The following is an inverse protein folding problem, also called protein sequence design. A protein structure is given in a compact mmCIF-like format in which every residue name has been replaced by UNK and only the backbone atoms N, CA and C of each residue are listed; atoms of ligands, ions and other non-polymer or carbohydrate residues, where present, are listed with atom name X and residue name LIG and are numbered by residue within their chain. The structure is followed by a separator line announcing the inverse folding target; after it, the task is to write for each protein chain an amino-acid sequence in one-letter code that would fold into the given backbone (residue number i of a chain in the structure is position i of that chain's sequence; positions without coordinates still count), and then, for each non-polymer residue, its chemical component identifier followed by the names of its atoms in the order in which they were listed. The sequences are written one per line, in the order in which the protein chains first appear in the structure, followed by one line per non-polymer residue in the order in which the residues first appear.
data_IF_271591248359
#
_entry.id   IF_271591248359
#
_cell.length_a   1.000
_cell.length_b   1.000
_cell.length_c   1.000
_cell.angle_alpha   90.00
_cell.angle_beta   90.00
_cell.angle_gamma   90.00
#
_symmetry.space_group_name_H-M   'P 1'
#
loop_
_entity.id
_entity.type
_entity.pdbx_description
1 polymer ?
#
# COMPACT_ATOMS: atom_id res chain seq x y z
N UNK A 1 43.38 29.77 -56.33
CA UNK A 1 42.51 29.12 -56.39
C UNK A 1 41.74 28.74 -55.32
N UNK A 2 40.62 29.50 -55.42
CA UNK A 2 39.58 29.40 -53.91
C UNK A 2 38.18 28.73 -54.60
N UNK A 3 36.93 28.03 -54.17
CA UNK A 3 35.84 28.31 -53.92
C UNK A 3 34.95 27.25 -53.76
N UNK A 4 34.84 27.68 -52.41
CA UNK A 4 33.72 26.43 -51.57
C UNK A 4 32.18 26.73 -52.19
N UNK A 5 31.49 25.49 -51.92
CA UNK A 5 30.34 25.54 -51.79
C UNK A 5 29.13 25.71 -52.36
N UNK A 6 28.39 24.35 -52.13
CA UNK A 6 26.92 24.36 -52.11
C UNK A 6 26.26 22.86 -52.17
N UNK A 7 25.35 22.74 -50.97
CA UNK A 7 24.70 21.78 -50.23
C UNK A 7 23.82 21.36 -51.46
N UNK A 8 23.32 19.67 -51.42
CA UNK A 8 21.89 19.43 -51.59
C UNK A 8 21.59 18.13 -50.90
N UNK A 9 19.94 18.42 -49.99
CA UNK A 9 19.59 17.80 -49.18
C UNK A 9 19.20 16.48 -49.67
N UNK A 10 19.53 15.28 -48.96
CA UNK A 10 18.50 14.19 -49.18
C UNK A 10 17.55 14.10 -47.97
N UNK A 11 16.80 14.41 -48.31
CA UNK A 11 15.13 14.04 -47.88
C UNK A 11 14.72 12.48 -48.11
N UNK A 12 13.76 12.29 -47.38
CA UNK A 12 13.33 10.94 -47.36
C UNK A 12 14.42 9.60 -46.85
N UNK A 13 14.01 8.92 -45.57
CA UNK A 13 13.76 7.99 -45.09
C UNK A 13 13.30 8.01 -43.23
N UNK A 14 12.57 8.90 -43.75
CA UNK A 14 11.92 8.41 -42.05
C UNK A 14 10.21 9.28 -41.82
N UNK A 15 9.92 7.95 -43.04
CA UNK A 15 8.27 8.14 -42.40
C UNK A 15 7.73 6.57 -42.86
N UNK A 16 7.59 6.26 -41.65
CA UNK A 16 6.25 4.88 -41.62
C UNK A 16 5.65 4.39 -40.41
N UNK A 17 6.62 4.36 -39.21
CA UNK A 17 6.85 3.33 -38.11
C UNK A 17 6.12 3.91 -36.89
N UNK A 18 5.66 5.12 -36.82
CA UNK A 18 5.15 6.21 -35.54
C UNK A 18 3.75 5.42 -35.89
N UNK A 19 2.98 5.50 -36.61
CA UNK A 19 1.74 5.35 -36.65
C UNK A 19 0.71 4.43 -35.87
N UNK A 20 1.92 2.94 -35.97
CA UNK A 20 1.38 2.06 -35.74
C UNK A 20 1.61 1.35 -34.23
N UNK A 21 2.79 2.45 -33.20
CA UNK A 21 3.40 2.77 -32.15
C UNK A 21 2.16 2.94 -31.07
N UNK A 22 1.76 4.21 -31.57
CA UNK A 22 0.96 5.13 -30.98
C UNK A 22 -0.79 4.42 -30.44
N UNK A 23 -1.10 3.58 -31.87
CA UNK A 23 -2.37 2.58 -31.30
C UNK A 23 -2.62 2.01 -30.72
N UNK A 24 -1.16 0.85 -30.75
CA UNK A 24 -1.04 -0.29 -30.05
C UNK A 24 -1.16 0.20 -28.32
N UNK A 25 0.02 1.56 -28.36
CA UNK A 25 0.51 2.07 -26.72
C UNK A 25 -1.43 2.24 -26.34
N UNK A 26 -2.24 2.85 -26.76
CA UNK A 26 -3.64 3.30 -26.74
C UNK A 26 -4.60 2.24 -26.05
N UNK A 27 -4.18 1.08 -27.20
CA UNK A 27 -4.94 0.10 -26.79
C UNK A 27 -4.83 -0.33 -25.56
N UNK A 28 -3.54 -0.92 -25.27
CA UNK A 28 -3.24 -1.45 -23.79
C UNK A 28 -3.00 -0.25 -22.71
N UNK A 29 -3.25 0.89 -22.97
CA UNK A 29 -3.69 2.17 -21.95
C UNK A 29 -5.00 2.65 -21.64
N UNK A 30 -6.04 2.54 -22.62
CA UNK A 30 -7.05 2.56 -22.28
C UNK A 30 -8.10 1.09 -22.51
N UNK A 31 -7.32 0.22 -22.78
CA UNK A 31 -8.87 -1.48 -22.59
C UNK A 31 -9.23 -1.40 -21.38
N UNK A 32 -8.62 -0.95 -20.05
CA UNK A 32 -9.25 -0.90 -18.69
C UNK A 32 -10.31 0.34 -18.46
N UNK A 33 -10.22 1.38 -19.32
CA UNK A 33 -10.68 2.71 -18.96
C UNK A 33 -12.25 2.70 -20.43
N UNK A 34 -12.78 1.52 -20.46
CA UNK A 34 -13.62 1.68 -21.49
C UNK A 34 -15.45 1.68 -21.40
N UNK A 35 -15.37 1.68 -19.72
CA UNK A 35 -16.76 1.98 -19.20
C UNK A 35 -17.23 3.47 -18.76
N UNK A 36 -18.30 3.78 -19.13
CA UNK A 36 -19.07 4.87 -19.01
C UNK A 36 -18.78 4.82 -17.36
N UNK A 37 -18.21 5.70 -16.57
CA UNK A 37 -18.05 5.88 -15.37
C UNK A 37 -18.65 6.88 -14.49
N UNK A 38 -19.41 7.42 -13.81
CA UNK A 38 -19.65 9.03 -13.06
C UNK A 38 -18.19 9.64 -12.60
N UNK A 39 -18.49 10.96 -12.07
CA UNK A 39 -17.04 10.89 -11.65
C UNK A 39 -17.34 10.76 -9.78
N UNK A 40 -16.43 10.38 -9.53
CA UNK A 40 -16.24 10.01 -8.03
C UNK A 40 -16.13 11.38 -7.08
N UNK A 41 -16.76 11.83 -6.74
CA UNK A 41 -16.82 13.52 -5.76
C UNK A 41 -17.29 12.88 -4.29
N UNK A 42 -16.61 13.22 -3.50
CA UNK A 42 -16.31 13.24 -1.77
C UNK A 42 -17.48 13.83 -1.16
N UNK A 43 -18.33 14.95 -2.64
CA UNK A 43 -19.38 15.72 -1.86
C UNK A 43 -20.58 15.38 -2.71
N UNK A 44 -21.47 15.13 -2.43
CA UNK A 44 -23.13 14.88 -3.44
C UNK A 44 -22.99 16.42 -4.33
N UNK A 45 -22.84 16.48 -5.52
CA UNK A 45 -22.56 17.02 -6.73
C UNK A 45 -23.67 16.63 -7.57
N UNK A 46 -24.68 17.84 -8.01
CA UNK A 46 -25.96 17.64 -8.55
C UNK A 46 -26.07 17.23 -10.09
N UNK A 47 -24.90 18.04 -10.79
CA UNK A 47 -24.42 17.31 -11.88
C UNK A 47 -23.15 16.95 -12.12
N UNK A 48 -22.95 15.38 -12.13
CA UNK A 48 -21.98 14.55 -11.87
C UNK A 48 -21.80 14.26 -13.63
N UNK A 49 -20.48 14.97 -13.98
CA UNK A 49 -19.53 13.94 -15.84
C UNK A 49 -19.54 12.46 -15.24
N UNK A 50 -19.73 12.37 -16.65
CA UNK A 50 -19.23 10.86 -16.59
C UNK A 50 -18.31 11.09 -17.86
N UNK A 51 -17.63 10.16 -17.76
CA UNK A 51 -16.23 9.76 -18.81
C UNK A 51 -15.94 8.72 -19.18
N UNK A 52 -15.80 7.92 -20.49
CA UNK A 52 -16.21 7.41 -21.27
C UNK A 52 -14.55 7.00 -22.55
N UNK A 53 -14.04 5.99 -22.56
CA UNK A 53 -13.22 5.79 -23.31
C UNK A 53 -13.73 4.82 -24.26
N UNK A 54 -13.38 5.20 -25.53
CA UNK A 54 -14.20 3.93 -26.61
C UNK A 54 -13.22 4.26 -27.94
N UNK A 55 -13.45 2.84 -28.40
CA UNK A 55 -12.79 2.71 -29.62
C UNK A 55 -13.83 2.74 -31.27
N UNK A 56 -13.82 3.73 -31.92
CA UNK A 56 -14.93 3.36 -33.18
C UNK A 56 -13.77 3.21 -33.98
N UNK A 57 -13.68 2.18 -35.12
CA UNK A 57 -12.89 1.42 -36.10
C UNK A 57 -11.16 1.47 -35.29
N UNK A 58 -10.95 2.17 -36.02
CA UNK A 58 -9.05 1.97 -35.35
C UNK A 58 -8.70 3.18 -34.69
N UNK A 59 -9.73 4.61 -34.68
CA UNK A 59 -9.63 5.40 -33.67
C UNK A 59 -10.12 5.16 -31.94
N UNK A 60 -9.24 5.83 -31.50
CA UNK A 60 -9.73 5.75 -30.06
C UNK A 60 -10.53 7.34 -29.85
N UNK A 61 -11.04 7.43 -29.11
CA UNK A 61 -12.49 8.54 -28.43
C UNK A 61 -12.68 8.61 -26.87
N UNK A 62 -12.52 9.87 -26.43
CA UNK A 62 -13.32 9.85 -25.25
C UNK A 62 -14.41 10.91 -25.32
N UNK A 63 -15.42 10.60 -24.36
CA UNK A 63 -16.62 10.65 -24.68
C UNK A 63 -16.82 11.51 -22.90
N UNK A 64 -17.24 12.85 -22.89
CA UNK A 64 -17.85 13.40 -21.85
C UNK A 64 -19.79 13.97 -21.83
N UNK A 65 -19.87 13.29 -20.89
CA UNK A 65 -21.69 13.63 -20.77
C UNK A 65 -21.75 13.48 -18.96
N UNK A 66 -22.98 14.52 -18.92
CA UNK A 66 -23.56 15.35 -18.06
C UNK A 66 -25.01 14.39 -17.91
N UNK A 67 -25.75 14.24 -16.54
CA UNK A 67 -27.13 13.75 -16.49
C UNK A 67 -28.19 15.33 -17.40
N UNK A 68 -27.67 15.98 -16.97
CA UNK A 68 -28.40 17.64 -17.09
C UNK A 68 -28.59 17.89 -18.55
N UNK A 69 -27.02 17.74 -19.31
CA UNK A 69 -26.60 18.79 -20.67
C UNK A 69 -26.16 17.15 -21.81
N UNK A 70 -26.72 16.26 -20.93
CA UNK A 70 -26.56 14.72 -21.82
C UNK A 70 -24.95 14.59 -22.63
N UNK A 71 -24.75 14.65 -23.76
CA UNK A 71 -23.10 14.24 -24.33
C UNK A 71 -22.68 15.83 -24.38
N UNK A 72 -22.01 16.11 -23.79
CA UNK A 72 -21.38 17.30 -23.68
C UNK A 72 -20.05 17.49 -24.71
N UNK A 73 -19.32 16.23 -24.76
CA UNK A 73 -18.24 16.27 -25.91
C UNK A 73 -17.95 14.90 -26.29
N UNK A 74 -17.28 14.59 -28.14
CA UNK A 74 -17.17 13.68 -28.36
C UNK A 74 -15.86 13.50 -29.12
N UNK A 75 -14.44 13.21 -28.23
CA UNK A 75 -13.24 13.78 -28.75
C UNK A 75 -12.43 12.84 -29.27
N UNK A 76 -12.02 12.51 -30.31
CA UNK A 76 -10.79 11.93 -31.09
C UNK A 76 -9.57 11.90 -30.65
N UNK A 77 -8.66 11.02 -30.10
CA UNK A 77 -7.55 10.94 -29.66
C UNK A 77 -6.82 10.71 -30.70
N UNK A 78 -5.43 11.96 -31.30
CA UNK A 78 -4.95 11.96 -31.94
C UNK A 78 -3.65 11.42 -31.90
N UNK A 79 -3.02 11.90 -30.28
CA UNK A 79 -2.16 10.98 -29.96
C UNK A 79 -1.60 11.03 -28.33
N UNK A 80 -1.23 9.80 -28.05
CA UNK A 80 -0.40 10.52 -26.51
C UNK A 80 1.33 10.37 -26.34
N UNK A 81 1.32 10.91 -25.52
CA UNK A 81 3.19 11.07 -24.89
C UNK A 81 2.70 10.76 -23.22
N UNK A 82 3.38 10.16 -22.89
CA UNK A 82 4.10 9.92 -21.19
C UNK A 82 4.41 11.29 -20.87
N UNK A 83 4.27 12.03 -19.74
CA UNK A 83 4.77 12.77 -18.67
C UNK A 83 5.55 12.62 -17.75
N UNK A 84 6.46 11.82 -18.61
CA UNK A 84 7.61 11.93 -17.31
C UNK A 84 7.81 11.32 -16.51
N UNK A 85 6.22 10.68 -15.57
CA UNK A 85 6.21 10.51 -14.69
C UNK A 85 5.17 8.94 -14.78
N UNK A 86 5.70 8.01 -13.86
CA UNK A 86 4.52 6.38 -14.06
C UNK A 86 2.96 7.03 -14.00
N UNK A 87 2.65 6.26 -15.02
CA UNK A 87 1.63 6.15 -15.06
C UNK A 87 0.41 7.25 -15.48
N UNK A 88 1.51 8.57 -15.94
CA UNK A 88 0.90 9.79 -16.46
C UNK A 88 1.21 9.97 -18.02
N UNK A 89 -0.05 10.63 -18.46
CA UNK A 89 -0.12 10.81 -20.25
C UNK A 89 -1.14 12.10 -20.43
N UNK A 90 -0.21 12.83 -21.80
CA UNK A 90 -0.56 13.69 -22.56
C UNK A 90 -1.56 13.01 -23.40
N UNK A 91 -2.88 13.61 -23.82
CA UNK A 91 -3.16 13.05 -24.75
C UNK A 91 -3.96 14.53 -26.01
N UNK A 92 -3.36 14.49 -26.90
CA UNK A 92 -4.05 15.32 -27.74
C UNK A 92 -5.10 14.74 -28.43
N UNK A 93 -6.22 15.86 -28.53
CA UNK A 93 -7.81 15.64 -29.11
C UNK A 93 -8.26 16.39 -30.21
N UNK A 94 -9.12 15.65 -30.46
CA UNK A 94 -9.91 16.91 -31.43
C UNK A 94 -11.94 16.98 -31.27
N UNK A 95 -11.86 17.99 -30.60
CA UNK A 95 -13.53 18.02 -30.23
C UNK A 95 -14.81 17.52 -31.42
N UNK A 96 -15.95 17.28 -31.24
CA UNK A 96 -16.98 16.96 -32.06
C UNK A 96 -16.93 18.43 -32.87
N UNK A 97 -16.28 20.09 -31.95
CA UNK A 97 -16.54 21.27 -32.47
C UNK A 97 -15.14 21.28 -33.70
N UNK A 98 -14.29 20.35 -33.74
CA UNK A 98 -12.91 20.70 -34.25
C UNK A 98 -12.17 21.22 -33.58
N UNK A 99 -12.00 21.68 -32.54
CA UNK A 99 -11.38 22.48 -31.68
C UNK A 99 -10.43 21.58 -30.89
N UNK A 100 -9.03 22.08 -31.05
CA UNK A 100 -7.91 20.82 -30.60
C UNK A 100 -7.28 21.30 -29.09
N UNK A 101 -6.98 20.07 -28.34
CA UNK A 101 -7.13 20.68 -26.69
C UNK A 101 -5.88 19.63 -26.52
N UNK A 102 -5.69 19.73 -24.88
CA UNK A 102 -5.04 18.65 -24.21
C UNK A 102 -5.95 18.23 -23.45
N UNK A 103 -5.12 17.02 -22.85
CA UNK A 103 -5.93 16.35 -22.07
C UNK A 103 -5.16 15.36 -21.39
N UNK A 104 -4.67 15.96 -19.54
CA UNK A 104 -4.10 14.78 -18.85
C UNK A 104 -4.54 13.78 -18.07
N UNK A 105 -4.00 12.55 -18.45
CA UNK A 105 -4.96 11.35 -17.94
C UNK A 105 -4.15 10.64 -16.80
N UNK A 106 -4.14 10.45 -15.98
CA UNK A 106 -3.33 10.44 -15.02
C UNK A 106 -3.96 8.57 -14.19
N UNK A 107 -3.63 7.38 -14.34
CA UNK A 107 -3.81 6.21 -13.84
C UNK A 107 -3.67 6.59 -11.99
N UNK A 108 -4.62 6.47 -11.35
CA UNK A 108 -4.45 6.00 -9.85
C UNK A 108 -3.77 5.15 -9.87
N UNK A 109 -2.85 5.39 -8.57
CA UNK A 109 -2.33 3.90 -7.98
C UNK A 109 -1.42 2.85 -8.29
N UNK A 110 -1.64 2.71 -10.03
CA UNK A 110 -0.97 1.75 -10.62
C UNK A 110 -1.56 0.06 -10.63
N UNK A 111 -2.86 0.12 -10.23
CA UNK A 111 -3.38 -0.90 -10.12
C UNK A 111 -4.87 -0.54 -11.53
N UNK A 112 -4.86 0.40 -12.29
CA UNK A 112 -5.30 0.65 -13.14
C UNK A 112 -6.92 0.93 -13.09
N UNK A 113 -7.47 1.12 -11.62
CA UNK A 113 -9.07 1.00 -11.34
C UNK A 113 -9.57 2.15 -11.03
N UNK A 114 -8.79 3.53 -11.24
CA UNK A 114 -9.17 4.55 -10.81
C UNK A 114 -8.54 5.31 -11.76
N UNK A 115 -9.04 6.70 -12.61
CA UNK A 115 -8.25 7.49 -13.26
C UNK A 115 -8.03 8.84 -13.12
N UNK A 116 -7.41 9.56 -12.87
CA UNK A 116 -7.81 11.51 -13.33
C UNK A 116 -7.64 11.94 -14.55
N UNK A 117 -8.76 12.77 -14.83
CA UNK A 117 -8.88 13.72 -15.99
C UNK A 117 -8.78 14.73 -15.30
N UNK A 118 -7.80 15.42 -16.33
CA UNK A 118 -7.26 17.28 -16.27
C UNK A 118 -7.21 17.98 -17.73
N UNK A 119 -8.28 18.91 -17.75
CA UNK A 119 -8.17 19.51 -19.16
C UNK A 119 -8.84 21.36 -18.71
N UNK A 120 -8.44 22.28 -19.79
CA UNK A 120 -8.61 22.91 -19.32
C UNK A 120 -10.13 23.27 -20.47
N UNK A 121 -10.33 22.07 -21.60
CA UNK A 121 -11.40 22.09 -22.50
C UNK A 121 -12.69 22.04 -21.23
N UNK A 122 -13.81 22.53 -21.52
CA UNK A 122 -14.92 22.35 -20.92
C UNK A 122 -14.53 21.99 -19.08
N UNK A 123 -12.88 23.07 -18.53
CA UNK A 123 -12.51 22.78 -16.94
C UNK A 123 -12.84 21.53 -15.97
N UNK A 124 -12.70 20.55 -16.99
CA UNK A 124 -12.83 19.27 -15.92
C UNK A 124 -11.28 19.03 -15.35
N UNK A 125 -11.74 18.69 -14.23
CA UNK A 125 -10.67 18.34 -13.43
C UNK A 125 -11.48 17.45 -12.01
N UNK A 126 -11.59 15.62 -12.65
CA UNK A 126 -12.33 14.64 -12.11
C UNK A 126 -11.44 13.62 -12.06
N UNK A 127 -12.27 12.81 -10.94
CA UNK A 127 -11.55 11.01 -10.81
C UNK A 127 -13.06 10.44 -11.11
N UNK A 128 -12.19 9.38 -11.66
CA UNK A 128 -13.19 8.44 -12.27
C UNK A 128 -12.80 6.90 -11.18
N UNK A 129 -13.67 6.10 -10.85
CA UNK A 129 -13.41 4.99 -10.23
C UNK A 129 -14.14 3.85 -11.19
N UNK A 130 -13.32 2.87 -11.93
CA UNK A 130 -14.14 1.81 -12.57
C UNK A 130 -15.20 0.52 -12.05
N UNK A 131 -14.90 0.96 -10.80
CA UNK A 131 -16.02 0.03 -10.00
C UNK A 131 -17.48 0.25 -10.25
N UNK A 132 -17.49 2.00 -10.41
CA UNK A 132 -18.73 2.80 -10.55
C UNK A 132 -19.63 2.80 -11.57
N UNK A 133 -19.35 1.49 -12.87
CA UNK A 133 -20.00 0.97 -13.76
C UNK A 133 -21.40 0.73 -13.79
N UNK A 134 -21.51 0.21 -12.80
CA UNK A 134 -22.54 -0.30 -11.86
C UNK A 134 -23.22 0.15 -10.90
N UNK A 135 -24.42 0.99 -11.52
CA UNK A 135 -25.22 2.24 -10.51
C UNK A 135 -26.01 1.23 -9.36
N UNK A 136 -25.67 -0.34 -9.32
CA UNK A 136 -26.61 -0.90 -8.25
C UNK A 136 -26.04 -1.51 -7.45
N UNK A 137 -24.73 -0.95 -7.49
CA UNK A 137 -23.66 -1.56 -6.27
C UNK A 137 -23.79 -0.11 -5.30
N UNK A 138 -24.12 -0.06 -4.00
CA UNK A 138 -23.91 0.76 -3.42
C UNK A 138 -22.53 1.11 -2.53
N UNK A 139 -22.01 1.95 -2.97
CA UNK A 139 -21.06 2.47 -1.43
C UNK A 139 -21.42 2.49 -0.14
N UNK A 140 -20.82 1.75 0.76
CA UNK A 140 -20.98 1.22 1.94
C UNK A 140 -19.96 1.80 2.55
N UNK A 141 -20.04 2.96 4.10
CA UNK A 141 -19.03 3.58 4.93
C UNK A 141 -18.61 2.45 6.22
N UNK A 142 -16.98 2.85 5.43
CA UNK A 142 -15.89 1.58 6.18
C UNK A 142 -15.44 1.04 5.51
N UNK A 143 -15.20 -0.21 6.30
CA UNK A 143 -15.05 -1.57 5.50
C UNK A 143 -15.69 -2.83 6.10
N UNK A 144 -16.21 -4.09 5.48
CA UNK A 144 -16.17 -5.50 5.44
C UNK A 144 -15.48 -6.02 6.63
N UNK A 145 -15.85 -6.75 7.93
CA UNK A 145 -14.98 -7.09 8.50
C UNK A 145 -14.34 -8.19 7.56
N UNK A 146 -14.21 -8.55 7.33
CA UNK A 146 -13.41 -9.77 6.75
C UNK A 146 -12.18 -9.16 6.08
N UNK A 147 -12.42 -8.18 5.56
CA UNK A 147 -11.04 -7.21 5.29
C UNK A 147 -10.26 -6.44 6.37
N UNK A 148 -10.55 -6.35 7.45
CA UNK A 148 -9.96 -5.65 8.72
C UNK A 148 -8.61 -6.69 9.10
N UNK A 149 -8.22 -5.57 9.36
CA UNK A 149 -6.51 -6.33 9.64
C UNK A 149 -5.89 -5.58 9.14
N UNK A 150 -3.99 -5.91 9.34
CA UNK A 150 -2.65 -5.79 8.74
C UNK A 150 -2.08 -6.92 7.64
N UNK A 151 -2.48 -6.67 6.58
CA UNK A 151 -1.95 -7.60 5.43
C UNK A 151 -0.16 -7.38 5.24
N UNK A 152 0.33 -8.45 4.75
CA UNK A 152 1.62 -8.37 4.23
C UNK A 152 1.94 -9.06 3.46
N UNK A 153 2.72 -9.25 2.40
CA UNK A 153 3.91 -9.97 1.14
C UNK A 153 4.21 -11.07 2.12
N UNK A 154 4.79 -11.83 1.81
CA UNK A 154 5.95 -12.52 2.22
C UNK A 154 7.57 -11.66 1.74
N UNK A 155 8.54 -11.96 2.09
CA UNK A 155 9.69 -11.59 1.71
C UNK A 155 9.69 -11.46 0.39
N UNK A 156 10.12 -10.87 -0.64
CA UNK A 156 10.43 -10.40 -1.88
C UNK A 156 11.94 -9.74 -2.62
N UNK A 157 12.61 -10.05 -3.48
CA UNK A 157 13.88 -9.31 -3.41
C UNK A 157 13.19 -7.93 -3.99
N UNK A 158 14.09 -6.95 -3.34
CA UNK A 158 13.95 -5.59 -3.67
C UNK A 158 14.24 -5.45 -5.30
N UNK A 159 13.44 -4.69 -6.04
CA UNK A 159 14.06 -4.27 -7.48
C UNK A 159 15.31 -3.28 -7.58
N UNK A 160 15.31 -2.12 -6.40
CA UNK A 160 15.88 -1.27 -6.51
C UNK A 160 16.94 -0.89 -5.88
N UNK A 161 17.32 -1.95 -4.72
CA UNK A 161 18.42 -2.24 -4.20
C UNK A 161 18.72 -3.65 -3.58
N UNK A 162 18.89 -4.56 -4.49
CA UNK A 162 19.14 -6.17 -4.57
C UNK A 162 20.49 -6.53 -3.77
N UNK A 163 21.61 -5.44 -3.37
CA UNK A 163 22.80 -5.78 -3.03
C UNK A 163 23.10 -5.36 -1.81
N UNK A 164 22.82 -4.36 -1.15
CA UNK A 164 22.66 -3.93 0.51
C UNK A 164 21.47 -4.28 1.34
N UNK A 165 20.23 -4.35 0.51
CA UNK A 165 18.46 -4.03 0.90
C UNK A 165 17.56 -5.39 0.06
N UNK A 166 18.28 -6.56 -0.15
CA UNK A 166 18.02 -7.56 -0.83
C UNK A 166 16.48 -7.67 -0.77
N UNK A 167 15.65 -7.73 0.46
CA UNK A 167 14.47 -8.28 0.91
C UNK A 167 13.42 -6.49 0.70
N UNK A 168 12.03 -7.42 0.74
CA UNK A 168 11.26 -6.29 0.80
C UNK A 168 9.82 -7.26 1.18
N UNK A 169 8.52 -6.06 2.15
CA UNK A 169 7.50 -6.72 2.69
C UNK A 169 6.61 -5.68 2.17
N UNK A 170 5.46 -5.59 1.31
CA UNK A 170 4.82 -4.65 1.43
C UNK A 170 3.47 -4.76 2.10
N UNK A 171 3.03 -3.69 2.54
CA UNK A 171 1.77 -4.15 3.78
C UNK A 171 0.91 -2.78 3.39
N UNK A 172 -0.22 -3.48 4.08
CA UNK A 172 -0.92 -3.16 4.04
C UNK A 172 -2.61 -2.99 4.78
N UNK A 173 -2.35 -2.02 6.12
CA UNK A 173 -4.01 -2.00 6.83
C UNK A 173 -4.85 -1.68 6.57
N UNK A 174 -5.98 -2.11 6.80
CA UNK A 174 -7.05 -2.02 6.89
C UNK A 174 -8.22 -1.70 8.13
N UNK A 175 -8.86 -0.52 8.74
CA UNK A 175 -9.71 -0.57 9.75
C UNK A 175 -10.85 -0.23 9.01
N UNK A 176 -11.69 0.09 9.70
CA UNK A 176 -13.51 0.52 9.47
C UNK A 176 -13.08 1.99 8.94
N UNK A 177 -12.13 2.73 9.28
CA UNK A 177 -12.46 3.81 8.91
C UNK A 177 -10.75 4.44 7.67
N UNK A 178 -10.22 3.22 8.25
CA UNK A 178 -8.79 4.15 7.15
C UNK A 178 -8.07 3.02 6.61
N UNK A 179 -7.16 3.34 5.68
CA UNK A 179 -6.06 2.61 5.03
C UNK A 179 -4.73 2.79 5.08
N UNK A 180 -3.85 2.10 5.30
CA UNK A 180 -2.49 2.29 5.32
C UNK A 180 -1.23 1.35 4.65
N UNK A 181 -0.74 2.10 3.49
CA UNK A 181 0.49 1.17 3.03
C UNK A 181 1.66 1.55 2.65
N UNK A 182 2.85 0.26 3.28
CA UNK A 182 3.83 0.70 3.01
C UNK A 182 4.86 -0.17 2.82
N UNK A 183 6.16 0.13 2.42
CA UNK A 183 7.25 -0.81 1.94
C UNK A 183 8.51 -0.74 3.16
N UNK A 184 8.20 -2.48 3.54
CA UNK A 184 9.43 -2.53 4.89
C UNK A 184 10.75 -3.19 3.65
N UNK A 185 12.30 -2.66 4.10
CA UNK A 185 13.39 -3.38 3.13
C UNK A 185 14.27 -3.59 4.46
N UNK A 186 14.41 -4.45 3.62
CA UNK A 186 15.51 -5.51 4.72
C UNK A 186 16.62 -6.28 4.54
N UNK A 187 18.17 -6.12 5.04
CA UNK A 187 19.23 -6.89 4.94
C UNK A 187 18.97 -8.57 4.68
N UNK A 188 20.17 -8.88 4.05
CA UNK A 188 20.18 -9.85 4.14
C UNK A 188 19.98 -10.89 5.27
N UNK A 189 19.94 -10.49 6.40
CA UNK A 189 19.70 -11.16 7.37
C UNK A 189 17.96 -11.10 8.03
N UNK A 190 17.19 -10.67 7.05
CA UNK A 190 16.39 -9.98 7.37
C UNK A 190 15.94 -8.72 8.19
N UNK A 191 16.63 -8.24 8.61
CA UNK A 191 16.64 -7.01 9.62
C UNK A 191 16.09 -5.59 8.83
N UNK A 192 15.14 -5.23 9.77
CA UNK A 192 14.19 -3.86 9.17
C UNK A 192 15.30 -2.77 8.94
N UNK A 193 15.26 -2.20 8.03
CA UNK A 193 16.46 -1.20 7.83
C UNK A 193 15.70 0.20 6.81
N UNK A 194 14.76 -0.03 6.43
CA UNK A 194 13.74 1.35 5.93
C UNK A 194 12.59 0.85 6.08
N UNK A 195 11.94 1.80 5.91
CA UNK A 195 10.21 2.03 5.90
C UNK A 195 9.56 3.16 5.26
N UNK A 196 9.02 2.97 3.73
CA UNK A 196 9.21 4.04 2.56
C UNK A 196 7.28 4.01 2.94
N UNK A 197 5.97 4.87 3.44
CA UNK A 197 4.53 5.01 3.74
C UNK A 197 4.50 5.33 1.90
N UNK A 198 3.52 4.57 1.17
CA UNK A 198 2.77 4.97 0.31
C UNK A 198 1.84 5.52 0.08
N UNK A 199 0.72 5.27 1.24
CA UNK A 199 -0.58 5.91 1.27
C UNK A 199 -0.76 5.64 2.60
N UNK A 200 -1.64 6.91 3.56
CA UNK A 200 -2.26 6.76 5.08
C UNK A 200 -3.42 7.75 4.35
N UNK A 201 -4.56 6.82 4.33
CA UNK A 201 -5.87 7.51 4.11
C UNK A 201 -7.03 7.02 5.49
N UNK A 202 -8.11 8.09 4.76
CA UNK A 202 -9.28 8.13 6.22
C UNK A 202 -10.55 7.81 4.72
N UNK A 203 -11.75 7.72 5.49
CA UNK A 203 -12.86 8.16 4.98
C UNK A 203 -13.18 6.87 3.75
N UNK A 204 -12.81 5.73 4.36
CA UNK A 204 -13.05 4.35 4.09
C UNK A 204 -14.58 4.17 3.65
N UNK A 205 -14.49 3.63 2.14
CA UNK A 205 -15.88 3.25 1.86
C UNK A 205 -15.40 1.90 0.99
N UNK A 206 -16.56 1.14 0.84
CA UNK A 206 -16.30 -0.01 0.20
C UNK A 206 -17.61 -0.36 -1.14
N UNK A 207 -17.68 -1.06 -1.84
CA UNK A 207 -18.40 -1.59 -2.58
C UNK A 207 -18.34 -2.76 -2.68
N UNK A 208 -19.52 -4.38 -2.83
CA UNK A 208 -19.07 -4.93 -3.15
C UNK A 208 -19.86 -5.71 -4.57
N UNK A 209 -18.73 -6.09 -5.14
CA UNK A 209 -18.82 -6.51 -6.72
C UNK A 209 -19.31 -7.76 -6.83
N UNK A 210 -19.01 -8.52 -6.32
CA UNK A 210 -19.29 -10.38 -6.06
C UNK A 210 -19.02 -11.10 -4.91
N UNK A 211 -19.40 -12.33 -4.74
CA UNK A 211 -19.25 -12.64 -3.02
C UNK A 211 -17.55 -12.72 -3.07
N UNK A 212 -17.04 -11.83 -2.34
CA UNK A 212 -15.74 -11.88 -1.75
C UNK A 212 -14.68 -11.59 -2.39
N UNK A 213 -15.73 -10.28 -3.13
CA UNK A 213 -14.69 -9.11 -4.00
C UNK A 213 -14.90 -7.91 -3.76
N UNK A 214 -14.23 -6.78 -3.54
CA UNK A 214 -14.54 -5.76 -2.48
C UNK A 214 -13.64 -4.44 -3.77
N UNK A 215 -14.11 -3.61 -3.70
CA UNK A 215 -13.75 -1.92 -4.21
C UNK A 215 -13.56 -1.31 -3.00
N UNK A 216 -12.36 -1.24 -2.36
CA UNK A 216 -12.05 -0.01 -1.49
C UNK A 216 -11.71 1.42 -1.96
N UNK A 217 -12.40 2.35 -1.44
CA UNK A 217 -11.83 3.82 -2.01
C UNK A 217 -11.53 4.34 -0.33
N UNK A 218 -10.56 5.34 -0.36
CA UNK A 218 -10.50 6.05 0.78
C UNK A 218 -9.53 7.02 0.56
N UNK A 219 -9.44 8.17 0.87
CA UNK A 219 -8.78 9.72 0.49
C UNK A 219 -7.86 10.27 1.78
N UNK A 220 -6.51 10.55 1.18
CA UNK A 220 -5.61 11.31 1.70
C UNK A 220 -6.03 12.84 2.18
N UNK A 221 -5.32 13.81 2.29
CA UNK A 221 -5.46 15.05 2.92
C UNK A 221 -5.81 15.80 0.94
N UNK A 222 -5.83 15.21 0.25
CA UNK A 222 -5.87 15.53 -1.66
C UNK A 222 -7.35 14.89 -1.53
N UNK A 223 -7.90 15.76 -3.10
CA UNK A 223 -9.58 15.13 -3.63
C UNK A 223 -8.93 13.72 -4.47
N UNK A 224 -8.20 13.69 -4.67
CA UNK A 224 -8.40 12.14 -5.32
C UNK A 224 -8.06 10.90 -4.56
N UNK A 225 -8.48 9.79 -5.15
CA UNK A 225 -8.77 8.57 -4.38
C UNK A 225 -7.58 7.77 -4.28
N UNK A 226 -7.69 6.83 -3.19
CA UNK A 226 -6.74 5.62 -3.44
C UNK A 226 -7.24 4.61 -3.72
N UNK A 227 -7.43 3.68 -4.51
CA UNK A 227 -8.23 2.21 -4.99
C UNK A 227 -7.74 1.36 -4.46
N UNK A 228 -8.36 0.47 -4.00
CA UNK A 228 -7.83 -1.00 -4.28
C UNK A 228 -9.26 -2.25 -4.30
N UNK A 229 -8.70 -2.74 -5.47
CA UNK A 229 -9.89 -4.19 -5.68
C UNK A 229 -9.08 -5.17 -4.54
N UNK A 230 -9.70 -5.50 -3.91
CA UNK A 230 -9.55 -7.21 -3.01
C UNK A 230 -10.46 -8.04 -3.22
N UNK A 231 -9.82 -9.58 -3.72
CA UNK A 231 -10.20 -10.79 -3.24
C UNK A 231 -10.09 -11.38 -2.06
N UNK A 232 -10.90 -11.48 -1.58
CA UNK A 232 -10.60 -12.73 -0.35
C UNK A 232 -10.55 -13.84 -1.15
N UNK A 233 -9.32 -14.71 -0.69
CA UNK A 233 -9.13 -16.34 -1.22
C UNK A 233 -9.37 -16.62 0.28
N UNK A 234 -8.55 -16.74 1.06
CA UNK A 234 -9.71 -17.24 2.53
C UNK A 234 -9.54 -16.63 3.91
N UNK A 235 -9.74 -16.55 4.94
CA UNK A 235 -9.54 -16.13 6.28
C UNK A 235 -8.37 -15.35 6.33
N UNK A 236 -7.24 -15.96 6.18
CA UNK A 236 -5.66 -15.57 6.14
C UNK A 236 -4.75 -14.83 4.60
N UNK A 237 -5.70 -14.58 4.13
CA UNK A 237 -5.26 -14.61 2.51
C UNK A 237 -6.31 -13.78 1.88
N UNK A 238 -5.83 -12.41 1.14
CA UNK A 238 -6.03 -11.64 0.22
C UNK A 238 -4.92 -11.44 -0.96
N UNK A 239 -5.89 -10.80 -1.92
CA UNK A 239 -5.50 -10.89 -3.41
C UNK A 239 -5.59 -9.30 -3.69
N UNK A 240 -4.98 -8.28 -3.47
CA UNK A 240 -4.84 -7.11 -3.74
C UNK A 240 -4.10 -6.73 -5.12
N UNK A 241 -5.14 -5.94 -6.09
CA UNK A 241 -4.47 -4.61 -6.86
C UNK A 241 -4.86 -3.07 -6.69
N UNK A 242 -3.67 -2.39 -6.27
CA UNK A 242 -3.54 -1.28 -6.65
C UNK A 242 -2.77 -0.81 -5.32
N UNK A 243 -1.81 -1.69 -5.05
CA UNK A 243 -0.92 -1.59 -4.06
C UNK A 243 0.42 -1.30 -5.08
N UNK A 244 0.54 -2.03 -6.30
CA UNK A 244 1.53 -2.05 -7.00
C UNK A 244 1.03 -1.96 -8.83
N UNK A 245 1.44 -2.04 -9.76
CA UNK A 245 1.29 -2.59 -11.03
C UNK A 245 0.73 -3.69 -11.13
N UNK A 246 1.23 -4.70 -10.26
CA UNK A 246 0.56 -5.89 -10.18
C UNK A 246 -0.13 -6.45 -9.39
N UNK A 247 -1.29 -7.04 -9.23
CA UNK A 247 -1.67 -7.91 -8.19
C UNK A 247 -0.83 -8.62 -7.50
N UNK A 248 -0.86 -8.14 -5.81
CA UNK A 248 -0.12 -8.79 -5.01
C UNK A 248 -1.08 -9.90 -3.94
N UNK A 249 -0.75 -10.97 -3.55
CA UNK A 249 -1.38 -11.87 -2.73
C UNK A 249 -0.72 -11.57 -1.33
N UNK A 250 -1.21 -11.14 -0.26
CA UNK A 250 -1.24 -10.95 1.21
C UNK A 250 -1.71 -11.78 1.95
N UNK A 251 -0.78 -12.44 2.79
CA UNK A 251 -1.44 -12.85 4.10
C UNK A 251 -1.24 -11.93 5.09
N UNK A 252 -2.54 -12.40 6.14
CA UNK A 252 -2.85 -11.86 7.57
C UNK A 252 -1.60 -12.11 8.23
N UNK A 253 -1.24 -10.86 8.62
CA UNK A 253 0.23 -10.39 9.56
C UNK A 253 0.00 -11.41 11.40
N UNK A 254 -0.23 -12.74 11.19
CA UNK A 254 -0.26 -13.49 12.34
C UNK A 254 1.39 -13.37 13.00
N UNK A 255 2.14 -13.17 14.01
CA UNK A 255 3.21 -12.96 14.43
C UNK A 255 3.81 -14.38 14.23
N UNK A 256 4.66 -14.80 13.78
CA UNK A 256 5.71 -15.84 13.52
C UNK A 256 5.76 -16.51 14.96
N UNK A 257 4.92 -18.06 15.48
CA UNK A 257 5.08 -18.29 16.25
C UNK A 257 6.92 -18.73 17.09
N UNK A 258 7.40 -18.72 18.04
CA UNK A 258 8.40 -20.03 18.65
C UNK A 258 7.72 -20.77 19.25
N UNK A 259 8.54 -21.50 18.77
CA UNK A 259 8.45 -22.91 19.86
C UNK A 259 9.35 -22.71 21.23
N UNK A 260 8.69 -21.72 22.05
CA UNK A 260 9.33 -22.50 23.45
C UNK A 260 8.93 -23.71 24.43
N UNK A 261 9.81 -24.15 24.99
CA UNK A 261 10.20 -25.50 25.29
C UNK A 261 9.13 -24.91 26.91
N UNK A 262 8.47 -25.11 27.31
CA UNK A 262 8.08 -24.74 28.83
C UNK A 262 8.80 -25.92 29.96
N UNK A 263 9.37 -24.33 30.65
CA UNK A 263 9.69 -24.98 32.01
C UNK A 263 8.74 -24.08 33.07
N UNK A 264 8.13 -24.43 33.51
CA UNK A 264 7.51 -23.90 34.67
C UNK A 264 8.17 -24.98 36.21
N UNK A 265 7.72 -24.45 37.32
CA UNK A 265 8.71 -23.87 38.29
C UNK A 265 9.10 -24.91 39.87
N UNK A 266 10.25 -24.26 40.33
CA UNK A 266 10.10 -24.23 42.17
C UNK A 266 10.70 -25.68 42.41
N UNK A 267 12.35 -25.52 42.72
CA UNK A 267 12.44 -25.54 44.68
C UNK A 267 13.69 -25.41 44.68
N UNK A 268 13.80 -24.82 45.78
CA UNK A 268 14.95 -24.57 46.87
C UNK A 268 16.30 -25.70 46.64
N UNK A 269 17.58 -24.99 47.34
CA UNK A 269 18.61 -24.81 48.15
C UNK A 269 19.94 -24.81 47.92
N UNK A 270 20.50 -23.67 48.73
CA UNK A 270 21.43 -23.91 49.12
C UNK A 270 22.94 -23.97 48.43
N UNK A 271 23.96 -22.90 48.62
CA UNK A 271 25.51 -23.04 48.98
C UNK A 271 26.21 -23.68 48.43
N UNK A 272 27.35 -23.64 47.05
CA UNK A 272 29.00 -23.93 47.53
C UNK A 272 29.93 -23.60 46.62
N UNK A 273 30.84 -22.78 47.53
CA UNK A 273 32.02 -22.36 46.25
C UNK A 273 33.27 -22.88 45.36
N UNK A 274 33.59 -22.73 44.41
CA UNK A 274 34.85 -22.61 43.80
C UNK A 274 35.01 -23.90 43.49
N UNK A 275 35.63 -24.36 42.05
CA UNK A 275 37.05 -24.25 41.05
C UNK A 275 36.81 -24.03 39.55
N UNK A 276 37.73 -23.43 39.48
CA UNK A 276 38.03 -22.92 37.83
C UNK A 276 38.54 -24.05 37.03
N UNK A 277 38.28 -24.05 35.18
CA UNK A 277 39.31 -24.71 34.47
C UNK A 277 38.69 -24.90 33.42
N UNK A 278 38.91 -24.00 32.23
CA UNK A 278 39.55 -23.26 31.59
C UNK A 278 39.05 -22.62 30.25
N UNK A 279 38.97 -21.42 30.20
CA UNK A 279 38.41 -20.85 28.64
C UNK A 279 39.63 -21.46 27.64
N UNK A 280 38.89 -21.50 26.70
CA UNK A 280 39.62 -21.72 25.52
C UNK A 280 38.47 -20.82 24.74
N UNK A 281 39.25 -19.42 24.35
CA UNK A 281 38.76 -18.52 24.09
C UNK A 281 38.76 -18.58 22.34
N UNK A 282 37.06 -18.91 22.12
CA UNK A 282 37.12 -18.28 20.33
C UNK A 282 36.98 -16.60 20.64
N UNK A 283 38.07 -15.79 20.47
CA UNK A 283 38.34 -14.64 20.35
C UNK A 283 36.91 -14.14 18.95
N UNK A 284 35.93 -13.75 19.37
CA UNK A 284 34.94 -13.04 18.61
C UNK A 284 35.38 -11.67 18.38
N UNK A 285 35.73 -11.84 16.85
CA UNK A 285 36.27 -10.83 16.47
C UNK A 285 35.42 -9.36 16.70
N UNK A 286 35.18 -8.51 17.01
CA UNK A 286 34.50 -7.13 17.27
C UNK A 286 33.53 -7.26 16.22
N UNK A 287 32.52 -8.19 16.42
CA UNK A 287 31.40 -7.71 15.37
C UNK A 287 30.46 -6.64 15.04
N UNK A 288 30.45 -5.41 14.26
CA UNK A 288 29.71 -4.20 14.31
C UNK A 288 28.27 -4.52 14.96
N UNK A 289 27.93 -3.94 16.15
CA UNK A 289 26.91 -4.26 17.47
C UNK A 289 25.46 -3.79 15.82
N UNK A 290 25.16 -4.57 15.63
CA UNK A 290 24.14 -4.40 14.86
C UNK A 290 22.74 -3.81 15.33
N UNK A 291 22.60 -2.32 14.75
CA UNK A 291 21.54 -1.63 15.56
C UNK A 291 20.42 -1.60 14.83
N UNK A 292 19.96 -3.57 14.30
CA UNK A 292 18.61 -3.07 13.49
C UNK A 292 17.92 -4.57 13.59
N UNK A 293 16.78 -4.56 14.41
CA UNK A 293 16.35 -6.60 14.96
C UNK A 293 15.77 -6.89 13.87
N UNK A 294 15.51 -8.14 13.82
CA UNK A 294 14.61 -9.15 13.01
C UNK A 294 13.58 -8.45 13.40
N UNK A 295 11.99 -9.11 13.12
CA UNK A 295 10.63 -9.12 12.98
C UNK A 295 10.25 -9.84 14.35
N UNK A 296 11.04 -10.81 14.51
CA UNK A 296 10.70 -11.73 15.65
C UNK A 296 11.64 -11.84 16.72
N UNK A 297 12.68 -10.58 16.70
CA UNK A 297 13.48 -10.07 17.81
C UNK A 297 12.69 -8.97 18.49
N UNK A 298 12.14 -7.96 17.45
CA UNK A 298 11.22 -6.82 18.04
C UNK A 298 10.20 -7.58 18.59
N UNK A 299 9.21 -8.91 18.42
CA UNK A 299 8.34 -9.25 19.07
C UNK A 299 8.23 -9.91 20.18
N UNK A 300 9.48 -10.46 20.46
CA UNK A 300 10.21 -10.98 21.26
C UNK A 300 10.52 -9.88 22.75
N UNK A 301 10.93 -8.81 22.45
CA UNK A 301 11.30 -7.89 23.26
C UNK A 301 9.38 -7.45 23.95
N UNK A 302 8.52 -6.66 22.93
CA UNK A 302 7.38 -6.21 23.29
C UNK A 302 6.89 -7.27 23.84
N UNK A 303 6.62 -8.94 24.03
CA UNK A 303 5.43 -9.50 24.21
C UNK A 303 5.42 -9.40 25.23
N UNK A 304 6.16 -9.34 26.75
CA UNK A 304 5.78 -9.56 27.91
C UNK A 304 5.01 -8.22 28.18
N UNK A 305 5.64 -6.93 27.37
CA UNK A 305 5.03 -5.44 27.70
C UNK A 305 3.34 -5.56 27.58
N UNK A 306 2.98 -6.30 26.44
CA UNK A 306 1.66 -6.08 25.94
C UNK A 306 0.64 -7.20 26.77
N UNK A 307 1.69 -8.75 26.99
CA UNK A 307 0.77 -9.89 28.01
C UNK A 307 0.58 -8.93 29.29
N UNK A 308 0.92 -8.12 30.13
CA UNK A 308 0.55 -7.44 31.12
C UNK A 308 -0.10 -6.68 31.16
N UNK A 309 -0.80 -6.50 29.84
CA UNK A 309 -2.31 -5.65 29.50
C UNK A 309 -3.37 -6.56 29.47
N UNK A 310 -3.16 -8.18 29.58
CA UNK A 310 -3.99 -8.94 29.77
C UNK A 310 -4.49 -9.58 30.98
N UNK A 311 -4.00 -9.19 32.60
CA UNK A 311 -4.00 -9.93 33.15
C UNK A 311 -4.57 -11.40 33.17
N UNK A 312 -6.07 -11.02 33.19
CA UNK A 312 -7.03 -12.35 33.05
C UNK A 312 -7.69 -13.29 31.73
N UNK A 313 -6.64 -12.75 30.59
CA UNK A 313 -6.74 -13.15 29.11
C UNK A 313 -5.51 -14.39 29.42
N UNK A 314 -6.05 -15.55 29.11
CA UNK A 314 -4.82 -16.52 28.33
C UNK A 314 -4.40 -15.78 27.03
N UNK A 315 -3.48 -15.12 26.54
CA UNK A 315 -3.20 -14.42 25.31
C UNK A 315 -2.23 -15.24 24.89
N UNK A 316 -1.38 -14.77 23.51
CA UNK A 316 -0.49 -15.44 22.85
C UNK A 316 0.23 -14.42 21.99
N UNK A 317 1.78 -14.35 21.84
CA UNK A 317 2.04 -13.32 20.92
C UNK A 317 1.60 -13.25 19.25
N UNK A 318 0.80 -14.55 19.39
CA UNK A 318 0.25 -15.16 17.98
C UNK A 318 -1.11 -14.28 18.04
N UNK A 319 -1.74 -13.51 19.04
CA UNK A 319 -3.41 -13.24 19.29
C UNK A 319 -2.55 -11.57 18.64
N UNK A 320 -1.76 -11.49 18.39
CA UNK A 320 -1.41 -9.93 18.01
C UNK A 320 -1.07 -9.72 16.70
N UNK A 321 -0.85 -8.72 16.48
CA UNK A 321 -0.31 -8.25 15.19
C UNK A 321 0.72 -7.03 15.61
N UNK A 322 1.70 -7.42 14.34
CA UNK A 322 3.20 -6.21 14.94
C UNK A 322 3.29 -5.77 13.81
N UNK A 323 3.63 -4.36 13.76
CA UNK A 323 3.50 -3.16 12.54
C UNK A 323 4.98 -2.54 13.02
N UNK A 324 6.21 -3.11 12.45
CA UNK A 324 7.41 -2.73 13.02
C UNK A 324 7.27 -1.44 10.83
N UNK A 325 7.78 -0.28 12.02
CA UNK A 325 8.12 0.98 10.83
C UNK A 325 9.52 1.59 11.25
N UNK A 326 10.08 1.92 10.08
CA UNK A 326 11.24 2.77 10.92
C UNK A 326 11.18 4.63 10.35
N UNK A 327 11.14 4.95 11.62
CA UNK A 327 11.11 6.89 11.56
C UNK A 327 11.65 7.67 12.14
N UNK A 328 12.56 8.53 11.67
CA UNK A 328 13.32 9.38 11.93
C UNK A 328 14.42 8.45 11.99
N UNK A 329 14.90 7.24 11.48
CA UNK A 329 15.90 6.35 11.71
C UNK A 329 15.81 5.42 13.42
N UNK A 330 14.32 6.09 13.69
CA UNK A 330 14.13 4.90 14.85
C UNK A 330 12.91 3.55 14.63
N UNK A 331 13.27 2.92 14.98
CA UNK A 331 12.23 1.22 14.90
C UNK A 331 10.64 1.81 15.88
N UNK A 332 10.08 2.11 15.01
CA UNK A 332 8.68 2.21 15.80
C UNK A 332 7.48 0.79 15.35
N UNK A 333 6.69 0.26 16.49
CA UNK A 333 5.90 -1.01 16.43
C UNK A 333 4.59 -0.41 16.86
N UNK A 334 3.54 -0.62 15.94
CA UNK A 334 2.60 -0.84 16.62
C UNK A 334 1.83 -2.08 16.83
N UNK A 335 1.29 -2.35 18.10
CA UNK A 335 0.64 -4.00 18.23
C UNK A 335 -0.90 -3.57 18.18
N UNK A 336 -1.37 -4.37 17.66
CA UNK A 336 -3.30 -4.52 17.19
C UNK A 336 -3.42 -5.88 17.68
N UNK A 337 -4.41 -5.89 18.54
CA UNK A 337 -5.38 -7.04 18.24
C UNK A 337 -5.96 -7.78 17.40
N UNK A 338 -5.50 -9.19 17.13
CA UNK A 338 -5.94 -10.46 16.05
C UNK A 338 -7.39 -10.64 16.39
N UNK A 339 -8.74 -9.64 16.20
CA UNK A 339 -10.25 -10.22 16.55
C UNK A 339 -10.17 -11.69 16.03
N UNK A 340 -9.54 -12.06 14.81
CA UNK A 340 -9.64 -13.81 14.44
C UNK A 340 -9.11 -14.73 15.24
N UNK A 341 -8.38 -14.52 16.31
CA UNK A 341 -7.82 -15.27 17.38
C UNK A 341 -9.24 -15.82 18.47
N UNK A 342 -9.20 -16.92 18.48
CA UNK A 342 -9.70 -17.55 19.77
C UNK A 342 -9.84 -17.11 20.93
N UNK A 343 -9.70 -16.62 21.12
CA UNK A 343 -9.04 -15.93 22.71
C UNK A 343 -10.12 -14.38 22.75
N UNK A 344 -10.33 -13.49 21.87
CA UNK A 344 -11.04 -12.41 21.50
C UNK A 344 -12.23 -12.62 21.15
N UNK A 345 -12.63 -13.44 20.05
CA UNK A 345 -13.85 -13.85 19.47
C UNK A 345 -14.78 -14.14 21.02
N UNK A 346 -14.06 -14.21 21.85
CA UNK A 346 -15.05 -15.01 23.50
C UNK A 346 -15.09 -13.83 24.52
N UNK A 347 -14.72 -13.21 23.94
CA UNK A 347 -14.19 -11.75 24.69
C UNK A 347 -15.78 -11.08 24.99
N UNK A 348 -16.23 -10.78 23.91
CA UNK A 348 -17.41 -9.67 23.53
C UNK A 348 -16.53 -8.40 22.86
N UNK A 349 -15.54 -8.24 22.73
CA UNK A 349 -14.81 -7.50 22.31
C UNK A 349 -15.72 -6.95 20.94
N UNK A 350 -15.49 -5.87 20.40
CA UNK A 350 -16.12 -5.30 19.31
C UNK A 350 -15.13 -5.87 18.36
N UNK A 351 -15.41 -7.24 17.41
CA UNK A 351 -15.11 -7.80 16.12
C UNK A 351 -14.99 -7.15 14.97
N UNK A 352 -15.27 -5.66 14.73
CA UNK A 352 -15.16 -4.95 13.87
C UNK A 352 -14.24 -3.96 14.18
N UNK A 353 -13.34 -3.88 14.97
CA UNK A 353 -12.04 -2.90 15.14
C UNK A 353 -11.00 -3.97 15.69
N UNK A 354 -9.82 -3.94 15.19
CA UNK A 354 -8.46 -4.87 15.29
C UNK A 354 -7.57 -3.11 16.22
N UNK A 355 -7.98 -3.20 17.37
CA UNK A 355 -7.52 -2.17 18.27
C UNK A 355 -6.78 -1.89 18.41
N UNK A 356 -5.64 -0.54 18.41
CA UNK A 356 -4.16 -0.91 18.67
C UNK A 356 -4.28 -0.93 20.03
N UNK A 357 -3.46 -1.63 20.64
CA UNK A 357 -3.39 -1.88 22.33
C UNK A 357 -2.28 -1.44 22.60
N UNK A 358 -0.88 -1.51 21.98
CA UNK A 358 0.04 -0.74 22.09
C UNK A 358 1.24 0.09 20.85
N UNK A 359 1.50 0.99 21.53
CA UNK A 359 2.73 1.59 20.41
C UNK A 359 3.99 1.84 21.40
N UNK A 360 4.90 0.77 20.89
CA UNK A 360 6.56 1.11 20.96
C UNK A 360 6.97 1.56 19.81
N UNK A 361 8.61 1.90 20.68
CA UNK A 361 9.86 2.62 19.73
C UNK A 361 10.99 2.02 20.72
N UNK A 362 11.77 1.95 19.59
CA UNK A 362 13.39 1.70 20.10
C UNK A 362 13.86 3.03 20.41
N UNK A 363 14.33 4.01 21.31
CA UNK A 363 14.88 4.96 21.24
C UNK A 363 16.51 5.01 20.93
N UNK A 364 17.36 5.88 20.79
CA UNK A 364 18.59 6.14 19.97
C UNK A 364 19.95 5.43 20.59
N UNK A 365 19.23 5.23 22.43
CA UNK A 365 20.05 4.09 23.27
C UNK A 365 19.68 2.83 23.12
N UNK A 366 19.35 2.74 22.03
CA UNK A 366 18.98 0.73 22.06
C UNK A 366 18.17 0.13 23.26
N UNK A 367 16.87 1.53 23.74
CA UNK A 367 16.19 1.04 25.09
C UNK A 367 14.85 0.50 24.37
N UNK A 368 13.63 0.00 24.96
CA UNK A 368 12.73 -0.12 24.21
C UNK A 368 11.68 0.59 25.48
N UNK A 369 10.88 1.75 24.46
CA UNK A 369 10.18 2.78 25.17
C UNK A 369 8.22 2.24 24.41
N UNK A 370 7.51 2.43 25.23
CA UNK A 370 6.26 2.34 25.34
C UNK A 370 5.23 3.94 24.97
N UNK A 371 4.80 4.01 24.28
CA UNK A 371 3.32 5.44 24.37
C UNK A 371 2.84 5.19 25.72
N UNK A 372 2.77 6.03 26.46
CA UNK A 372 1.28 6.27 26.87
C UNK A 372 0.64 7.32 26.16
N UNK A 373 -1.01 6.42 26.61
CA UNK A 373 -1.89 6.53 25.79
C UNK A 373 -2.52 7.64 25.56
N UNK A 374 -2.51 8.43 26.74
CA UNK A 374 -3.53 9.54 27.42
C UNK A 374 -2.29 10.82 27.03
N UNK A 375 -1.14 10.75 27.13
CA UNK A 375 -0.29 12.13 27.06
C UNK A 375 0.69 11.66 26.04
N UNK A 376 0.62 10.89 25.07
CA UNK A 376 1.60 10.80 23.97
C UNK A 376 3.14 10.91 24.21
N UNK A 377 3.38 10.86 25.74
CA UNK A 377 4.90 10.51 26.18
C UNK A 377 5.22 8.99 25.94
N UNK A 378 6.44 9.15 26.07
CA UNK A 378 7.44 7.66 25.78
C UNK A 378 8.42 7.52 26.78
N UNK A 379 8.05 6.16 27.30
CA UNK A 379 8.40 5.67 28.59
C UNK A 379 9.07 4.11 28.12
N UNK A 380 10.10 4.65 29.24
CA UNK A 380 11.31 3.13 28.98
C UNK A 380 11.15 2.01 29.53
N UNK A 381 10.24 0.93 29.09
CA UNK A 381 9.82 -0.32 29.52
C UNK A 381 11.07 -1.49 29.88
N UNK A 382 11.68 -1.25 28.68
CA UNK A 382 12.80 -2.29 28.52
C UNK A 382 14.36 -1.72 28.02
N UNK A 383 15.38 -2.69 28.68
CA UNK A 383 16.46 -2.46 27.95
C UNK A 383 17.62 -3.39 27.26
N UNK A 384 17.81 -3.09 26.49
CA UNK A 384 18.81 -4.68 25.62
C UNK A 384 19.97 -5.17 26.04
N UNK A 385 19.38 -6.29 27.05
CA UNK A 385 20.15 -7.12 27.85
C UNK A 385 21.36 -7.55 26.57
N UNK A 386 22.68 -6.64 26.73
CA UNK A 386 23.42 -7.36 26.04
C UNK A 386 24.22 -8.60 26.71
N UNK A 387 24.16 -9.22 26.49
CA UNK A 387 24.62 -10.75 26.42
C UNK A 387 26.48 -10.58 25.36
#
# INVERSE_FOLDING_TARGET
MLLAGCNRNKADLNNSNNHNNSSNQLNQLLSPATAKVPEDSQTDKPNLLYSQFYKDGNQWHWKLSSKQDGLIDDSQIKSVKSAGQKDVYKFNLVSNTNKKYQLNFNWINGGHQAYTINTSYHSVDANFILADTNQSAEWHNGTPQALEGSWATDYTKNPNNSQQLPYIKQFLNITDTTTNSFVNEYDGNHRLYNSNTNSNTNNLSYQATSQGLYVLKSYSNTSTPVVYNIAIINANQIKVTGLTSAPLTLVKSSSTATTTQDQDPITSSQSGSSTASSATSQQATPGTTSNHLTDQQVVNWIWPQVKSIYPNMNVSSTDFTYMPQMRNGLLYVDVLENHDAAVFKNSKVDSNTDPRVASFRVNSSGQLEEMDSTTGSWIVVSQRTSK
#
